data_IF_603943162668
#
_entry.id   IF_603943162668
#
_cell.length_a   1.000
_cell.length_b   1.000
_cell.length_c   1.000
_cell.angle_alpha   90.00
_cell.angle_beta   90.00
_cell.angle_gamma   90.00
#
_symmetry.space_group_name_H-M   'P 1'
#
loop_
_entity.id
_entity.type
_entity.pdbx_description
1 polymer ?
#
# COMPACT_ATOMS: atom_id res chain seq x y z
N UNK A 1 20.76 -7.01 21.40
CA UNK A 1 20.97 -6.55 19.54
C UNK A 1 20.22 -6.57 18.95
N UNK A 2 20.22 -5.11 18.17
CA UNK A 2 18.83 -4.48 17.75
C UNK A 2 19.13 -5.29 16.05
N UNK A 3 17.79 -5.34 15.93
CA UNK A 3 17.70 -5.98 14.48
C UNK A 3 17.76 -4.98 13.58
N UNK A 4 18.62 -5.69 12.86
CA UNK A 4 19.15 -5.31 11.54
C UNK A 4 17.80 -4.73 10.21
N UNK A 5 17.49 -3.88 10.18
CA UNK A 5 16.74 -3.38 9.21
C UNK A 5 16.33 -2.50 7.69
N UNK A 6 16.42 -2.91 6.82
CA UNK A 6 17.34 -2.17 5.75
C UNK A 6 15.67 -2.01 5.14
N UNK A 7 15.70 0.00 4.84
CA UNK A 7 14.21 0.17 3.81
C UNK A 7 14.81 0.31 2.79
N UNK A 8 14.53 -0.37 2.12
CA UNK A 8 14.58 -0.43 0.61
C UNK A 8 13.62 -0.18 -0.38
N UNK A 9 12.55 0.79 0.38
CA UNK A 9 11.20 1.67 -0.43
C UNK A 9 11.48 2.86 -1.11
N UNK A 10 12.31 3.40 -1.32
CA UNK A 10 13.18 4.70 -2.08
C UNK A 10 13.62 5.44 -1.12
N UNK A 11 14.50 6.07 -1.26
CA UNK A 11 14.93 7.62 -0.46
C UNK A 11 13.72 8.56 -0.81
N UNK A 12 13.44 8.44 -1.59
CA UNK A 12 11.92 9.65 -1.72
C UNK A 12 10.79 9.91 -1.13
N UNK A 13 10.70 8.73 -0.50
CA UNK A 13 9.76 8.54 0.60
C UNK A 13 10.31 8.20 2.30
N UNK A 14 11.56 8.14 1.95
CA UNK A 14 12.11 7.90 3.71
C UNK A 14 12.52 8.91 4.84
N UNK A 15 11.78 10.25 4.17
CA UNK A 15 12.14 11.21 5.06
C UNK A 15 10.27 11.40 5.86
N UNK A 16 9.29 10.35 4.96
CA UNK A 16 8.32 10.45 5.68
C UNK A 16 7.72 9.06 6.87
N UNK A 17 8.59 7.98 6.34
CA UNK A 17 8.91 6.51 7.26
C UNK A 17 9.47 6.70 8.36
N UNK A 18 10.75 7.54 8.13
CA UNK A 18 11.94 7.37 9.41
C UNK A 18 11.24 7.39 10.90
N UNK A 19 10.30 8.96 11.28
CA UNK A 19 9.96 9.15 12.27
C UNK A 19 8.73 8.21 13.11
N UNK A 20 7.95 8.10 12.05
CA UNK A 20 6.41 6.95 12.01
C UNK A 20 7.00 5.28 12.67
N UNK A 21 8.11 5.11 12.00
CA UNK A 21 8.69 3.80 11.61
C UNK A 21 9.30 3.73 13.78
N UNK A 22 10.40 4.60 13.95
CA UNK A 22 11.10 4.78 15.01
C UNK A 22 10.09 4.34 15.99
N UNK A 23 9.11 5.48 15.89
CA UNK A 23 8.10 5.10 17.01
C UNK A 23 7.05 3.81 17.43
N UNK A 24 6.58 3.24 16.09
CA UNK A 24 6.11 2.71 16.05
C UNK A 24 7.20 1.22 16.67
N UNK A 25 8.50 1.18 16.45
CA UNK A 25 9.54 -0.13 16.44
C UNK A 25 9.30 0.17 18.10
N UNK A 26 9.69 1.43 18.75
CA UNK A 26 9.29 2.00 20.12
C UNK A 26 8.42 1.45 20.91
N UNK A 27 7.25 1.65 20.34
CA UNK A 27 5.80 1.45 20.60
C UNK A 27 5.59 -0.11 20.83
N UNK A 28 6.39 -1.16 20.22
CA UNK A 28 6.19 -2.20 20.11
C UNK A 28 7.33 -3.19 21.47
N UNK A 29 8.19 -2.06 21.63
CA UNK A 29 9.00 -2.73 22.55
C UNK A 29 10.65 -3.17 21.66
N UNK A 30 10.60 -2.87 20.46
CA UNK A 30 11.60 -3.22 19.49
C UNK A 30 12.90 -2.39 19.61
N UNK A 31 13.91 -2.99 19.46
CA UNK A 31 15.31 -2.07 19.35
C UNK A 31 15.71 -3.01 18.15
N UNK A 32 15.84 -1.80 17.00
CA UNK A 32 15.96 -1.98 15.86
C UNK A 32 16.69 -1.14 15.31
N UNK A 33 17.74 -0.82 14.76
CA UNK A 33 18.80 -0.27 13.53
C UNK A 33 17.91 0.06 12.29
N UNK A 34 17.42 0.93 11.60
CA UNK A 34 16.72 1.15 10.51
C UNK A 34 17.61 2.27 9.63
N UNK A 35 17.62 2.07 8.32
CA UNK A 35 18.58 2.18 7.52
C UNK A 35 17.73 2.14 6.00
N UNK A 36 18.00 3.62 5.39
CA UNK A 36 17.23 3.71 4.06
C UNK A 36 19.00 3.49 3.42
N UNK A 37 19.65 3.78 3.71
CA UNK A 37 20.78 3.97 3.02
C UNK A 37 21.56 2.04 2.16
N UNK A 38 22.03 1.79 1.28
CA UNK A 38 22.20 0.55 0.88
C UNK A 38 22.87 -0.55 1.92
N UNK A 39 22.84 -1.24 2.37
CA UNK A 39 23.76 -2.16 3.41
C UNK A 39 25.46 -2.59 2.97
N UNK A 40 26.04 -2.94 3.87
CA UNK A 40 27.46 -3.45 3.43
C UNK A 40 27.44 -4.26 3.17
N UNK A 41 27.23 -5.05 4.21
CA UNK A 41 26.85 -6.53 3.81
C UNK A 41 25.05 -7.34 3.86
N UNK A 42 24.52 -7.30 2.82
CA UNK A 42 23.29 -7.67 2.75
C UNK A 42 22.62 -9.26 3.55
N UNK A 43 23.74 -10.05 3.59
CA UNK A 43 23.11 -11.10 4.34
C UNK A 43 23.19 -10.80 6.39
N UNK A 44 23.82 -9.23 6.27
CA UNK A 44 23.26 -9.25 7.73
C UNK A 44 21.77 -8.22 8.35
N UNK A 45 21.06 -8.30 7.03
CA UNK A 45 19.88 -7.78 7.46
C UNK A 45 19.29 -8.57 7.74
N UNK A 46 18.16 -8.37 8.74
CA UNK A 46 16.84 -9.33 9.20
C UNK A 46 15.83 -9.19 8.51
N UNK A 47 15.42 -7.65 8.24
CA UNK A 47 14.24 -7.84 7.58
C UNK A 47 14.48 -6.38 6.58
N UNK A 48 13.56 -6.47 5.68
CA UNK A 48 13.94 -5.87 4.38
C UNK A 48 12.19 -4.88 4.58
N UNK A 49 12.19 -3.75 4.64
CA UNK A 49 11.14 -3.27 3.86
C UNK A 49 11.49 -2.73 2.53
N UNK A 50 10.33 -2.77 1.87
CA UNK A 50 10.40 -2.41 0.12
C UNK A 50 9.06 -1.93 -0.05
N UNK A 51 8.89 -1.25 -1.27
CA UNK A 51 7.88 -0.88 -1.86
C UNK A 51 7.80 -1.02 -3.44
N UNK A 52 6.87 -0.94 -4.02
CA UNK A 52 6.33 -1.06 -5.80
C UNK A 52 7.81 -0.03 -6.40
N UNK A 53 8.40 -0.30 -7.24
CA UNK A 53 9.46 0.69 -7.40
C UNK A 53 10.58 0.47 -6.30
N UNK A 54 10.57 0.25 -5.52
CA UNK A 54 11.80 0.45 -4.57
C UNK A 54 13.06 -0.07 -5.30
N UNK A 55 14.05 -0.12 -4.13
CA UNK A 55 15.76 -0.01 -4.40
C UNK A 55 16.40 -1.46 -4.80
N UNK A 56 15.75 -2.67 -4.68
CA UNK A 56 15.91 -3.84 -4.59
C UNK A 56 14.92 -4.31 -5.74
N UNK A 57 15.36 -5.55 -6.13
CA UNK A 57 15.29 -6.43 -7.62
C UNK A 57 15.88 -7.50 -7.67
N UNK A 58 17.11 -7.83 -6.66
CA UNK A 58 17.09 -8.99 -6.28
C UNK A 58 17.45 -9.35 -5.18
N UNK A 59 17.01 -10.81 -4.81
CA UNK A 59 16.58 -10.70 -3.31
C UNK A 59 17.59 -11.58 -3.05
N UNK A 60 18.18 -12.51 -3.90
CA UNK A 60 19.34 -13.71 -3.69
C UNK A 60 20.55 -13.37 -2.22
N UNK A 61 21.06 -11.90 -2.59
CA UNK A 61 22.16 -11.47 -1.61
C UNK A 61 21.47 -11.45 0.13
N UNK A 62 20.21 -11.30 -0.21
CA UNK A 62 19.56 -10.90 1.53
C UNK A 62 19.01 -12.28 2.20
N UNK A 63 20.33 -13.39 2.27
CA UNK A 63 20.20 -14.41 3.22
C UNK A 63 20.10 -14.37 4.25
N UNK A 64 20.68 -13.45 5.75
CA UNK A 64 19.76 -13.31 6.44
C UNK A 64 18.50 -12.80 6.85
N UNK A 65 17.70 -12.31 5.35
CA UNK A 65 16.16 -11.58 5.83
C UNK A 65 15.41 -12.77 6.18
N UNK A 66 14.80 -12.32 7.18
CA UNK A 66 13.32 -13.54 7.66
C UNK A 66 11.98 -13.43 7.35
N UNK A 67 12.01 -11.95 6.68
CA UNK A 67 10.87 -11.73 5.81
C UNK A 67 10.81 -9.87 5.47
N UNK A 68 10.12 -9.60 4.14
CA UNK A 68 9.98 -9.02 3.73
C UNK A 68 8.79 -8.47 3.29
N UNK A 69 9.28 -6.98 4.08
CA UNK A 69 7.75 -6.33 3.98
C UNK A 69 7.43 -5.33 3.03
N UNK A 70 5.77 -5.35 2.25
CA UNK A 70 6.04 -4.66 1.33
C UNK A 70 5.20 -3.47 1.45
N UNK A 71 4.95 -2.36 1.41
CA UNK A 71 4.27 -1.06 1.94
C UNK A 71 3.08 -0.81 0.87
N UNK A 72 2.59 -1.85 0.38
CA UNK A 72 1.77 -2.24 -0.75
C UNK A 72 0.46 -3.50 -0.35
N UNK A 73 -0.58 -2.83 -0.91
CA UNK A 73 -1.32 -4.36 -0.99
C UNK A 73 -1.23 -5.22 -2.13
N UNK A 74 -0.84 -4.67 -3.49
CA UNK A 74 -0.49 -5.72 -4.57
C UNK A 74 0.80 -6.36 -4.46
N UNK A 75 1.09 -6.96 -5.18
CA UNK A 75 2.24 -7.98 -4.79
C UNK A 75 2.63 -8.53 -6.24
N UNK A 76 2.36 -8.17 -7.26
CA UNK A 76 2.06 -9.12 -8.48
C UNK A 76 3.39 -8.66 -8.86
N UNK A 77 3.92 -7.38 -8.98
CA UNK A 77 5.77 -7.18 -8.70
C UNK A 77 6.43 -8.07 -8.12
N UNK A 78 6.45 -8.71 -7.31
CA UNK A 78 7.42 -9.80 -6.01
C UNK A 78 7.18 -10.80 -6.14
N UNK A 79 5.60 -11.52 -5.93
CA UNK A 79 5.77 -13.23 -6.11
C UNK A 79 5.93 -13.59 -7.50
N UNK A 80 6.47 -13.02 -8.75
CA UNK A 80 6.97 -13.82 -9.66
C UNK A 80 8.52 -13.89 -9.70
N UNK A 81 9.10 -13.29 -8.76
CA UNK A 81 10.41 -12.76 -8.81
C UNK A 81 11.16 -13.95 -8.09
N UNK A 82 11.82 -15.01 -9.09
CA UNK A 82 12.93 -16.39 -8.70
C UNK A 82 13.77 -16.16 -7.58
N UNK A 83 14.43 -14.47 -7.21
CA UNK A 83 15.06 -14.46 -6.28
C UNK A 83 14.66 -14.08 -4.96
N UNK A 84 13.36 -13.84 -4.81
CA UNK A 84 12.43 -13.83 -3.76
C UNK A 84 12.36 -15.14 -3.56
N UNK A 85 13.34 -15.56 -2.16
CA UNK A 85 13.11 -16.98 -1.38
C UNK A 85 12.49 -16.37 -0.22
N UNK A 86 12.33 -15.54 0.30
CA UNK A 86 11.89 -15.02 1.73
C UNK A 86 10.67 -14.93 1.99
N UNK A 87 9.77 -15.14 3.51
CA UNK A 87 8.35 -14.89 3.33
C UNK A 87 8.43 -13.51 2.92
N UNK A 88 7.35 -13.07 2.11
CA UNK A 88 6.43 -11.83 1.66
C UNK A 88 5.46 -11.31 2.68
N UNK A 89 5.26 -10.02 3.22
CA UNK A 89 4.12 -9.81 4.43
C UNK A 89 3.67 -8.76 2.86
N UNK A 90 2.12 -8.26 2.72
CA UNK A 90 1.89 -7.32 1.76
C UNK A 90 0.91 -6.60 3.05
N UNK A 91 1.03 -5.18 2.96
CA UNK A 91 0.07 -4.21 3.74
C UNK A 91 -1.23 -4.70 3.94
N UNK A 92 -1.50 -4.74 4.85
CA UNK A 92 -2.58 -5.52 5.23
C UNK A 92 -3.31 -4.13 6.54
N UNK A 93 -4.14 -3.11 5.65
CA UNK A 93 -4.37 -1.92 6.64
C UNK A 93 -5.93 -1.85 7.07
N UNK A 94 -6.58 -1.89 7.99
CA UNK A 94 -7.92 -1.61 8.15
C UNK A 94 -8.31 -0.40 7.41
N UNK A 95 -7.47 0.90 7.95
CA UNK A 95 -7.93 2.02 7.39
C UNK A 95 -8.02 2.06 5.86
N UNK A 96 -6.99 1.46 4.89
CA UNK A 96 -7.11 1.38 3.94
C UNK A 96 -8.17 0.47 3.49
N UNK A 97 -8.85 -0.72 4.20
CA UNK A 97 -9.86 -1.37 3.92
C UNK A 97 -11.49 -0.10 3.66
N UNK A 98 -11.29 0.18 5.11
CA UNK A 98 -12.51 1.47 4.99
C UNK A 98 -12.31 2.38 3.99
N UNK A 99 -11.21 3.16 3.54
CA UNK A 99 -11.38 4.24 2.84
C UNK A 99 -11.80 3.44 0.94
N UNK A 100 -10.91 2.47 1.09
CA UNK A 100 -11.71 2.16 -0.43
C UNK A 100 -13.32 1.54 -0.30
N UNK A 101 -13.91 0.94 0.94
CA UNK A 101 -15.44 0.89 1.04
C UNK A 101 -15.98 2.51 1.16
N UNK A 102 -15.53 2.90 1.11
CA UNK A 102 -16.01 4.46 1.49
C UNK A 102 -15.86 5.41 -0.34
N UNK A 103 -14.69 4.93 -1.16
CA UNK A 103 -14.44 5.34 -2.28
C UNK A 103 -15.81 4.42 -3.32
N UNK A 104 -15.74 2.85 -3.08
CA UNK A 104 -16.11 2.24 -3.94
C UNK A 104 -17.95 3.00 -3.89
N UNK A 105 -18.33 2.97 -2.76
CA UNK A 105 -19.72 3.31 -2.33
C UNK A 105 -20.40 4.86 -3.16
N UNK A 106 -19.47 5.22 -2.61
CA UNK A 106 -19.84 6.57 -3.64
C UNK A 106 -19.77 6.95 -5.05
N UNK A 107 -18.93 6.16 -5.27
CA UNK A 107 -18.95 6.06 -6.83
C UNK A 107 -20.29 4.89 -7.51
N UNK A 108 -20.10 3.93 -6.66
CA UNK A 108 -21.38 3.09 -6.93
C UNK A 108 -23.12 3.80 -6.85
N UNK A 109 -22.93 4.98 -5.71
CA UNK A 109 -24.11 5.83 -5.63
C UNK A 109 -24.37 7.08 -6.76
N UNK A 110 -23.02 7.42 -6.99
CA UNK A 110 -23.20 8.25 -8.03
C UNK A 110 -23.43 7.62 -9.38
N UNK A 111 -22.77 6.45 -9.60
CA UNK A 111 -23.42 5.93 -10.89
C UNK A 111 -25.17 5.69 -10.77
N UNK A 112 -25.70 5.07 -9.62
CA UNK A 112 -26.79 4.54 -9.51
C UNK A 112 -27.90 5.55 -9.56
N UNK A 113 -27.34 6.84 -9.14
CA UNK A 113 -28.15 8.11 -8.74
C UNK A 113 -28.39 8.61 -10.03
N UNK A 114 -27.67 8.46 -10.76
CA UNK A 114 -27.11 9.40 -12.15
C UNK A 114 -26.32 10.83 -11.97
N UNK A 115 -26.11 10.65 -11.01
CA UNK A 115 -25.36 12.36 -10.39
C UNK A 115 -24.95 12.99 -11.02
N UNK A 116 -23.81 11.99 -12.54
CA UNK A 116 -23.14 12.62 -13.20
C UNK A 116 -24.44 13.73 -13.88
N UNK A 117 -25.30 13.95 -14.85
CA UNK A 117 -26.59 14.11 -15.48
C UNK A 117 -26.79 15.39 -14.70
N UNK A 118 -26.33 16.22 -13.69
CA UNK A 118 -26.39 17.04 -12.72
C UNK A 118 -25.63 17.83 -12.30
N UNK A 119 -24.35 17.25 -12.58
CA UNK A 119 -22.94 18.02 -12.03
C UNK A 119 -22.44 18.26 -13.72
N UNK A 120 -23.06 17.77 -14.86
CA UNK A 120 -22.52 18.23 -16.35
C UNK A 120 -23.29 18.65 -17.11
N UNK A 121 -24.29 19.31 -16.21
CA UNK A 121 -25.79 20.18 -16.55
C UNK A 121 -25.38 21.80 -16.45
N UNK A 122 -24.75 21.80 -17.96
CA UNK A 122 -24.25 23.15 -18.48
C UNK A 122 -25.38 24.10 -18.62
N UNK A 123 -26.78 23.41 -18.71
CA UNK A 123 -28.01 24.37 -19.17
C UNK A 123 -28.75 24.25 -17.85
N UNK A 124 -28.16 24.74 -16.55
CA UNK A 124 -29.07 24.10 -15.48
C UNK A 124 -29.95 24.18 -15.53
N UNK A 125 -30.82 23.30 -16.26
CA UNK A 125 -32.26 22.87 -16.05
C UNK A 125 -32.45 22.08 -15.25
N UNK A 126 -33.57 22.46 -14.48
CA UNK A 126 -34.27 21.05 -14.37
C UNK A 126 -35.16 20.38 -14.78
N UNK A 127 -34.56 19.02 -15.32
CA UNK A 127 -35.10 17.94 -15.21
C UNK A 127 -35.50 17.00 -14.16
N UNK A 128 -36.97 16.78 -14.10
CA UNK A 128 -37.97 15.47 -12.55
C UNK A 128 -37.34 14.54 -13.61
N UNK A 129 -35.75 13.74 -13.44
CA UNK A 129 -35.93 12.14 -14.12
C UNK A 129 -36.17 11.64 -12.65
N UNK A 130 -36.70 10.72 -12.33
CA UNK A 130 -36.51 9.80 -10.87
C UNK A 130 -35.11 9.22 -11.36
N UNK A 131 -34.18 9.33 -10.50
CA UNK A 131 -33.45 7.72 -10.11
C UNK A 131 -33.87 6.85 -10.17
N UNK A 132 -33.25 5.79 -11.05
CA UNK A 132 -33.51 4.65 -11.74
C UNK A 132 -33.87 4.05 -10.24
N UNK A 133 -35.34 3.56 -10.16
CA UNK A 133 -36.36 2.66 -8.89
C UNK A 133 -34.97 1.34 -8.96
N UNK A 134 -35.85 0.89 -7.83
CA UNK A 134 -35.13 -0.92 -7.97
C UNK A 134 -35.69 -1.84 -9.12
N UNK A 135 -37.05 -1.58 -9.66
CA UNK A 135 -37.54 -2.13 -10.42
C UNK A 135 -36.60 -1.99 -11.83
N UNK A 136 -35.72 -0.78 -12.27
CA UNK A 136 -35.32 -0.41 -13.55
C UNK A 136 -33.74 -1.69 -13.62
N UNK A 137 -33.38 -2.60 -12.66
CA UNK A 137 -32.68 -3.39 -12.83
C UNK A 137 -32.74 -5.45 -13.00
N UNK A 138 -34.10 -5.36 -14.46
CA UNK A 138 -34.44 -6.45 -14.76
C UNK A 138 -34.11 -6.45 -16.18
N UNK A 139 -32.82 -6.52 -16.58
CA UNK A 139 -31.88 -6.72 -17.87
C UNK A 139 -31.48 -7.20 -18.40
#
# INVERSE_FOLDING_TARGET
>A
MPITVYFAAGAGIWPRYQAPLAQALAAAGLEADVSAAPPADPAAVEYLIVANGGDVSDFAPFTGVKAVLNLWAGVERLVGNESLTQPLCRMVDPAMTESMVEYVTGHVLRHHLGIDRHILNTDHAWRPETAPGPAARAG
#
